data_IF_984140312950
#
_entry.id   IF_984140312950
#
_cell.length_a   1.000
_cell.length_b   1.000
_cell.length_c   1.000
_cell.angle_alpha   90.00
_cell.angle_beta   90.00
_cell.angle_gamma   90.00
#
_symmetry.space_group_name_H-M   'P 1'
#
loop_
_entity.id
_entity.type
_entity.pdbx_description
1 polymer ?
#
# COMPACT_ATOMS: atom_id res chain seq x y z
N UNK A 1 17.02 13.66 2.10
CA UNK A 1 16.32 13.82 1.81
C UNK A 1 15.40 13.18 0.54
N UNK A 2 15.68 12.44 0.04
CA UNK A 2 14.36 11.68 -0.72
C UNK A 2 13.66 10.92 -0.58
N UNK A 3 14.04 10.49 0.69
CA UNK A 3 13.33 9.50 1.09
C UNK A 3 12.41 9.83 2.38
N UNK A 4 12.37 11.31 2.84
CA UNK A 4 11.76 11.92 3.38
C UNK A 4 10.53 12.20 2.17
N UNK A 5 10.86 12.92 1.84
CA UNK A 5 10.20 13.67 0.78
C UNK A 5 9.48 12.97 -0.04
N UNK A 6 9.55 11.73 -0.20
CA UNK A 6 8.60 10.56 -0.96
C UNK A 6 7.44 10.46 -0.13
N UNK A 7 8.01 9.51 1.39
CA UNK A 7 6.95 9.56 2.25
C UNK A 7 6.23 10.66 2.53
N UNK A 8 6.47 11.56 2.55
CA UNK A 8 5.64 12.97 3.07
C UNK A 8 4.45 12.44 1.34
N UNK A 9 4.97 12.63 0.91
CA UNK A 9 4.40 12.85 -0.50
C UNK A 9 3.22 11.60 -1.04
N UNK A 10 3.39 10.57 -0.40
CA UNK A 10 2.86 9.51 -0.43
C UNK A 10 1.55 9.30 1.05
N UNK A 11 2.12 9.63 2.00
CA UNK A 11 1.38 9.11 2.89
C UNK A 11 0.00 10.33 3.11
N UNK A 12 -0.92 9.05 3.20
CA UNK A 12 -2.47 9.50 3.14
C UNK A 12 -2.86 9.65 2.33
N UNK A 13 -1.86 9.12 1.02
CA UNK A 13 -3.07 8.65 -0.19
C UNK A 13 -3.97 7.81 -0.15
N UNK A 14 -4.88 7.68 -0.79
CA UNK A 14 -6.13 6.36 -0.83
C UNK A 14 -5.06 5.55 -1.57
N UNK A 15 -5.69 4.21 -1.16
CA UNK A 15 -4.34 2.98 -1.96
C UNK A 15 -6.36 2.31 -2.25
N UNK A 16 -5.77 2.35 -4.00
CA UNK A 16 -6.83 1.39 -4.58
C UNK A 16 -6.53 0.04 -5.80
N UNK A 17 -7.36 -1.19 -5.64
CA UNK A 17 -6.32 -2.15 -6.44
C UNK A 17 -6.91 -1.60 -7.73
N UNK A 18 -5.85 -2.85 -8.65
CA UNK A 18 -5.71 -2.38 -9.91
C UNK A 18 -7.66 -2.49 -11.15
N UNK A 19 -8.26 -3.02 -9.80
CA UNK A 19 -9.70 -3.90 -10.30
C UNK A 19 -10.92 -1.93 -9.90
N UNK A 20 -9.85 -1.21 -9.67
CA UNK A 20 -10.74 0.28 -9.16
C UNK A 20 -11.36 0.48 -8.04
N UNK A 21 -11.13 -0.70 -7.17
CA UNK A 21 -11.90 -0.55 -5.37
C UNK A 21 -10.76 0.05 -4.38
N UNK A 22 -11.62 0.34 -3.97
CA UNK A 22 -10.37 1.16 -2.56
C UNK A 22 -9.89 0.02 -1.55
N UNK A 23 -8.55 -0.28 -1.20
CA UNK A 23 -8.51 -0.91 -0.78
C UNK A 23 -8.26 0.03 0.93
N UNK A 24 -7.39 1.41 1.16
CA UNK A 24 -7.43 1.59 2.33
C UNK A 24 -6.62 2.73 2.28
N UNK A 25 -5.99 3.80 2.65
CA UNK A 25 -5.43 4.49 2.93
C UNK A 25 -3.55 4.56 3.39
N UNK A 26 -2.45 4.86 2.57
CA UNK A 26 -1.01 4.77 3.00
C UNK A 26 -0.84 5.29 4.20
N UNK A 27 -0.38 5.23 5.24
CA UNK A 27 -0.17 5.01 6.66
C UNK A 27 1.62 5.30 6.57
N UNK A 28 2.44 4.65 6.02
CA UNK A 28 3.88 4.65 6.21
C UNK A 28 4.78 3.73 4.99
N UNK A 29 5.42 4.00 5.12
CA UNK A 29 6.38 3.77 3.79
C UNK A 29 7.59 3.19 4.50
N UNK A 30 8.21 1.63 4.28
CA UNK A 30 9.41 0.52 4.80
C UNK A 30 10.14 0.97 3.80
N UNK A 31 11.52 1.18 4.55
CA UNK A 31 12.34 1.63 3.51
C UNK A 31 13.53 0.71 4.19
N UNK A 32 14.06 0.01 2.89
CA UNK A 32 15.72 -0.65 3.43
C UNK A 32 16.60 0.30 3.63
N UNK A 33 17.60 0.16 4.70
CA UNK A 33 18.43 1.36 5.15
C UNK A 33 19.76 1.27 4.31
N UNK A 34 19.96 -0.15 4.09
CA UNK A 34 21.07 -0.22 2.88
C UNK A 34 21.12 0.56 1.65
N UNK A 35 19.96 0.35 0.52
CA UNK A 35 19.80 0.63 -0.49
C UNK A 35 19.02 2.28 -0.73
N UNK A 36 18.53 2.11 0.43
CA UNK A 36 17.20 3.16 0.24
C UNK A 36 16.38 3.29 -0.63
N UNK A 37 16.01 1.97 -0.80
CA UNK A 37 15.13 1.36 -1.74
C UNK A 37 13.64 1.28 -1.08
N UNK A 38 12.45 1.72 -1.26
CA UNK A 38 10.90 1.43 -0.47
C UNK A 38 11.24 -0.13 -0.45
N UNK A 39 10.83 -0.60 0.26
CA UNK A 39 10.38 -2.15 0.49
C UNK A 39 8.99 -2.30 0.19
N UNK A 40 8.36 -2.18 1.43
CA UNK A 40 6.67 -2.12 1.61
C UNK A 40 5.93 -0.65 1.91
N UNK A 41 4.66 -0.86 1.55
CA UNK A 41 3.92 0.12 2.24
C UNK A 41 3.01 -0.30 3.26
N UNK A 42 2.94 0.57 4.06
CA UNK A 42 1.81 0.18 5.78
C UNK A 42 0.67 0.71 4.88
N UNK A 43 -0.30 -0.12 5.17
CA UNK A 43 -1.82 0.67 4.32
C UNK A 43 -2.64 0.00 5.98
N UNK A 44 -3.42 0.85 5.96
CA UNK A 44 -4.88 1.13 7.17
C UNK A 44 -5.80 0.75 5.91
N UNK A 45 -6.60 -0.34 6.04
CA UNK A 45 -7.22 -0.84 5.45
C UNK A 45 -8.70 -0.87 5.82
N UNK A 46 -9.45 0.00 5.17
CA UNK A 46 -10.63 0.24 5.04
C UNK A 46 -11.98 -0.89 5.77
N UNK A 47 -12.30 -0.28 6.35
CA UNK A 47 -13.00 -1.46 6.96
C UNK A 47 -14.62 -1.76 5.87
N UNK A 48 -14.82 -1.17 5.21
CA UNK A 48 -15.44 -1.35 4.12
C UNK A 48 -15.36 -1.39 3.19
N UNK A 49 -13.74 -1.59 2.79
CA UNK A 49 -13.14 -2.55 1.45
C UNK A 49 -13.62 -4.10 1.33
N UNK A 50 -14.38 -3.76 0.19
CA UNK A 50 -14.54 -5.27 -0.34
C UNK A 50 -13.43 -5.96 -1.21
N UNK A 51 -12.55 -5.61 -1.69
CA UNK A 51 -11.34 -5.78 -2.12
C UNK A 51 -10.65 -6.50 -1.14
N UNK A 52 -10.50 -6.14 0.34
CA UNK A 52 -9.84 -6.44 1.21
C UNK A 52 -10.58 -7.87 1.60
N UNK A 53 -11.91 -8.25 1.79
CA UNK A 53 -12.38 -9.01 2.98
C UNK A 53 -12.24 -10.16 1.24
N UNK A 54 -12.42 -9.79 -0.52
CA UNK A 54 -12.43 -10.70 -0.92
C UNK A 54 -10.47 -11.53 -1.15
N UNK A 55 -9.71 -10.49 -0.59
CA UNK A 55 -8.47 -11.19 -0.74
C UNK A 55 -8.24 -11.83 0.66
N UNK A 56 -8.82 -11.47 1.74
CA UNK A 56 -8.51 -12.04 2.74
C UNK A 56 -8.10 -11.56 3.87
N UNK A 57 -7.71 -10.04 3.79
CA UNK A 57 -6.99 -8.74 4.85
C UNK A 57 -8.05 -8.83 5.82
N UNK A 58 -8.03 -9.66 7.06
CA UNK A 58 -8.54 -9.29 8.51
C UNK A 58 -7.87 -8.46 9.28
N UNK A 59 -6.32 -8.05 9.23
CA UNK A 59 -5.84 -7.00 9.83
C UNK A 59 -5.81 -5.65 9.93
N UNK A 60 -6.26 -4.79 10.57
CA UNK A 60 -6.32 -3.31 10.11
C UNK A 60 -5.40 -2.30 9.18
N UNK A 61 -3.78 -3.10 9.96
CA UNK A 61 -2.90 -2.42 9.17
C UNK A 61 -1.86 -3.77 8.65
N UNK A 62 -1.85 -3.66 7.23
CA UNK A 62 -1.12 -4.50 6.68
C UNK A 62 0.35 -3.85 5.44
N UNK A 63 1.31 -4.62 5.40
CA UNK A 63 2.28 -4.44 5.00
C UNK A 63 2.35 -5.04 3.29
N UNK A 64 2.77 -4.28 2.49
CA UNK A 64 2.22 -4.53 1.08
C UNK A 64 3.39 -4.34 0.11
N UNK A 65 4.03 -4.96 -0.35
CA UNK A 65 5.09 -4.92 -0.61
C UNK A 65 5.25 -4.30 -2.23
N UNK A 66 6.01 -3.09 -2.16
CA UNK A 66 6.38 -1.89 -3.16
C UNK A 66 6.59 -2.64 -4.80
N UNK A 67 6.76 -3.87 -5.00
CA UNK A 67 6.82 -4.32 -6.63
C UNK A 67 5.09 -4.44 -6.15
N UNK A 68 4.13 -4.93 -5.70
CA UNK A 68 2.59 -4.94 -6.24
C UNK A 68 2.29 -3.50 -6.79
N UNK A 69 2.93 -2.14 -6.27
CA UNK A 69 2.94 -0.97 -6.77
C UNK A 69 2.67 -0.74 -8.12
N UNK A 70 1.62 -0.18 -8.72
CA UNK A 70 1.78 -0.38 -9.96
C UNK A 70 1.77 1.09 -10.64
N UNK A 71 1.28 1.89 -9.88
CA UNK A 71 0.95 3.25 -10.26
C UNK A 71 1.26 4.24 -8.84
N UNK A 72 1.86 5.70 -8.60
CA UNK A 72 1.43 6.23 -7.70
C UNK A 72 1.30 8.02 -8.45
N UNK A 73 -0.01 8.54 -7.89
CA UNK A 73 -0.18 9.46 -8.82
C UNK A 73 -0.72 10.29 -7.37
N UNK A 74 -2.20 10.87 -7.43
CA UNK A 74 -3.18 11.06 -6.36
C UNK A 74 -3.71 10.18 -5.67
N UNK A 75 -3.73 8.98 -6.16
CA UNK A 75 -4.02 7.95 -5.21
C UNK A 75 -2.09 6.50 -5.61
N UNK A 76 -2.80 5.83 -4.67
CA UNK A 76 -1.57 4.52 -5.24
C UNK A 76 -2.73 3.31 -5.55
N UNK A 77 -2.47 3.02 -6.72
CA UNK A 77 -2.88 1.53 -7.40
C UNK A 77 -1.84 0.38 -7.12
N UNK A 78 -2.37 -0.78 -6.94
CA UNK A 78 -1.52 -1.73 -6.30
C UNK A 78 -2.06 -3.25 -6.96
N UNK A 79 -1.46 -4.05 -7.46
CA UNK A 79 -2.00 -5.33 -8.06
C UNK A 79 -2.72 -5.99 -7.44
N UNK A 80 -3.89 -6.59 -7.28
CA UNK A 80 -4.35 -7.11 -6.22
C UNK A 80 -3.87 -8.19 -6.28
N UNK A 81 -3.86 -8.85 -7.20
CA UNK A 81 -3.12 -10.39 -7.22
C UNK A 81 -1.56 -10.67 -6.69
N UNK A 82 -1.06 -9.36 -6.34
CA UNK A 82 0.40 -9.27 -5.46
C UNK A 82 0.24 -9.18 -4.09
N UNK A 83 -1.03 -9.29 -4.00
CA UNK A 83 -1.22 -8.41 -1.98
C UNK A 83 -1.72 -10.18 -1.41
N UNK A 84 -1.31 -10.25 -0.69
CA UNK A 84 -0.99 -11.46 -0.13
C UNK A 84 -1.63 -11.03 1.81
N UNK A 85 -2.49 -12.32 2.00
CA UNK A 85 -3.02 -11.87 3.09
C UNK A 85 -2.35 -13.17 3.85
N UNK A 86 -1.29 -13.69 3.65
CA UNK A 86 0.22 -14.42 4.41
C UNK A 86 0.83 -13.48 4.79
N UNK A 87 1.94 -13.26 5.54
CA UNK A 87 2.04 -12.74 5.77
C UNK A 87 3.23 -12.41 6.00
#
# INVERSE_FOLDING_TARGET
MLKYTIARQMSGKKVFTNRGEELGKLVDILIDEKSGEVENLLVEISPDSKAAKRIGLSDRLVHIPYSAVTAVSDVVIVDEMQVSSEE
#
